data_IF_284080549265
#
_entry.id   IF_284080549265
#
_cell.length_a   1.000
_cell.length_b   1.000
_cell.length_c   1.000
_cell.angle_alpha   90.00
_cell.angle_beta   90.00
_cell.angle_gamma   90.00
#
_symmetry.space_group_name_H-M   'P 1'
#
loop_
_entity.id
_entity.type
_entity.pdbx_description
1 polymer ?
#
# COMPACT_ATOMS: atom_id res chain seq x y z
N UNK A 1 -7.01 -35.28 -3.99
CA UNK A 1 -7.34 -33.40 -3.73
C UNK A 1 -6.44 -32.82 -4.65
N UNK A 2 -6.76 -32.30 -5.96
CA UNK A 2 -6.05 -30.71 -6.55
C UNK A 2 -5.63 -30.11 -5.52
N UNK A 3 -4.94 -29.97 -4.94
CA UNK A 3 -4.58 -28.28 -4.04
C UNK A 3 -4.16 -27.41 -5.09
N UNK A 4 -5.09 -26.65 -4.99
CA UNK A 4 -5.45 -25.15 -6.05
C UNK A 4 -3.91 -24.19 -5.97
N UNK A 5 -2.91 -24.85 -6.62
CA UNK A 5 -2.10 -24.03 -6.40
C UNK A 5 -2.20 -22.58 -7.53
N UNK A 6 -2.38 -22.04 -6.36
CA UNK A 6 -2.06 -20.12 -6.82
C UNK A 6 -0.90 -19.81 -7.03
N UNK A 7 -0.56 -18.17 -7.41
CA UNK A 7 0.57 -18.30 -7.86
C UNK A 7 0.81 -16.17 -7.71
N UNK A 8 2.14 -15.91 -6.93
CA UNK A 8 2.12 -14.35 -7.43
C UNK A 8 1.67 -13.66 -8.49
N UNK A 9 0.94 -13.20 -8.94
CA UNK A 9 0.56 -12.37 -10.20
C UNK A 9 1.18 -10.86 -10.21
N UNK A 10 0.98 -10.35 -8.97
CA UNK A 10 2.42 -9.25 -9.17
C UNK A 10 2.76 -8.88 -7.41
N UNK A 11 3.78 -7.86 -7.90
CA UNK A 11 4.43 -7.46 -6.78
C UNK A 11 4.32 -6.18 -6.47
N UNK A 12 4.01 -5.17 -5.48
CA UNK A 12 4.32 -3.79 -5.54
C UNK A 12 4.78 -3.21 -4.48
N UNK A 13 5.82 -2.11 -4.00
CA UNK A 13 6.01 -1.29 -3.19
C UNK A 13 5.14 -0.17 -3.26
N UNK A 14 5.32 0.26 -2.34
CA UNK A 14 4.47 2.11 -2.17
C UNK A 14 5.33 2.53 -1.18
N UNK A 15 6.77 3.47 -2.02
CA UNK A 15 6.85 3.71 -0.85
C UNK A 15 7.04 4.97 -0.23
N UNK A 16 5.90 6.05 -0.59
CA UNK A 16 5.61 7.12 0.03
C UNK A 16 4.01 7.19 0.11
N UNK A 17 3.21 7.10 1.28
CA UNK A 17 1.92 6.85 1.86
C UNK A 17 1.49 7.86 1.08
N UNK A 18 0.18 7.13 0.49
CA UNK A 18 -0.51 7.84 -0.78
C UNK A 18 0.15 7.99 -2.15
N UNK A 19 1.10 7.64 -2.49
CA UNK A 19 1.65 7.74 -3.62
C UNK A 19 1.69 6.41 -4.51
N UNK A 20 2.58 6.78 -5.63
CA UNK A 20 2.19 5.58 -6.73
C UNK A 20 2.96 4.16 -6.37
N UNK A 21 1.99 3.44 -7.36
CA UNK A 21 2.58 1.86 -6.70
C UNK A 21 4.33 1.97 -7.81
N UNK A 22 5.35 1.14 -7.45
CA UNK A 22 5.99 0.94 -7.68
C UNK A 22 5.63 -0.41 -8.00
N UNK A 23 5.97 -1.43 -9.30
CA UNK A 23 5.86 -2.78 -9.87
C UNK A 23 7.30 -3.44 -9.20
N UNK A 24 7.42 -4.79 -8.62
CA UNK A 24 8.77 -5.59 -8.67
C UNK A 24 8.49 -6.81 -9.19
N UNK A 25 9.81 -7.43 -9.68
CA UNK A 25 9.70 -8.65 -10.01
C UNK A 25 10.04 -9.74 -8.89
N UNK A 26 10.74 -9.09 -7.78
CA UNK A 26 11.06 -9.47 -6.68
C UNK A 26 11.47 -9.16 -5.42
N UNK A 27 11.02 -10.06 -4.45
CA UNK A 27 11.42 -8.62 -3.13
C UNK A 27 11.88 -9.79 -2.06
N UNK A 28 12.93 -9.52 -1.02
CA UNK A 28 13.37 -10.40 -0.04
C UNK A 28 12.53 -9.63 0.95
N UNK A 29 11.78 -11.39 1.50
CA UNK A 29 11.30 -10.61 2.58
C UNK A 29 12.01 -11.27 4.05
N UNK A 30 11.93 -11.03 5.22
CA UNK A 30 12.37 -11.18 6.37
C UNK A 30 11.49 -11.02 7.60
N UNK A 31 10.79 -11.81 8.46
CA UNK A 31 10.34 -12.19 9.68
C UNK A 31 10.48 -10.54 10.53
N UNK A 32 9.37 -9.96 10.82
CA UNK A 32 9.64 -8.54 11.60
C UNK A 32 10.05 -7.54 11.05
N UNK A 33 10.28 -7.57 9.49
CA UNK A 33 11.15 -6.16 8.91
C UNK A 33 10.05 -5.74 7.74
N UNK A 34 8.94 -6.43 7.53
CA UNK A 34 8.02 -5.85 6.41
C UNK A 34 8.13 -5.83 5.18
N UNK A 35 6.96 -5.32 4.62
CA UNK A 35 7.78 -5.23 2.74
C UNK A 35 8.50 -4.58 2.57
N UNK A 36 10.06 -4.72 2.16
CA UNK A 36 10.90 -3.80 1.56
C UNK A 36 10.36 -2.55 0.91
N UNK A 37 11.16 -1.59 1.39
CA UNK A 37 10.80 -0.16 1.18
C UNK A 37 9.38 0.44 1.48
N UNK A 38 8.22 -0.60 1.33
CA UNK A 38 7.19 -0.43 1.80
C UNK A 38 6.59 0.98 2.49
N UNK A 39 6.21 1.90 2.54
CA UNK A 39 5.99 3.21 3.47
C UNK A 39 6.55 3.53 4.02
N UNK A 40 8.22 3.60 3.61
CA UNK A 40 8.95 3.93 4.41
C UNK A 40 8.97 5.53 4.78
N UNK A 41 8.51 6.56 3.80
CA UNK A 41 8.25 8.05 3.78
C UNK A 41 6.51 8.47 3.67
N UNK A 42 5.74 9.32 4.55
CA UNK A 42 4.63 9.82 4.39
C UNK A 42 4.72 10.90 4.96
N UNK A 43 4.10 11.75 3.79
CA UNK A 43 4.10 13.61 4.46
C UNK A 43 2.99 13.79 5.22
N UNK A 44 3.44 14.25 6.66
CA UNK A 44 2.36 14.38 7.70
C UNK A 44 1.90 15.38 7.72
N UNK A 45 0.37 15.85 8.17
CA UNK A 45 -0.09 17.08 8.74
C UNK A 45 0.42 18.02 9.32
N UNK A 46 0.51 19.44 8.96
CA UNK A 46 1.91 20.38 9.75
C UNK A 46 1.29 20.42 10.96
N UNK A 47 0.00 20.72 11.55
CA UNK A 47 -0.79 20.39 13.07
C UNK A 47 -1.65 19.24 12.98
N UNK A 48 -0.30 18.16 12.85
CA UNK A 48 -0.78 16.87 13.32
C UNK A 48 -0.10 16.53 14.46
N UNK A 49 0.18 15.44 15.43
CA UNK A 49 1.15 14.86 15.98
C UNK A 49 2.39 14.22 16.10
N UNK A 50 2.74 13.85 14.75
CA UNK A 50 4.07 13.86 14.18
C UNK A 50 5.26 14.65 14.01
N UNK A 51 5.65 14.31 14.78
CA UNK A 51 7.97 15.19 14.06
C UNK A 51 8.70 14.23 14.68
N UNK A 52 9.92 14.86 13.79
CA UNK A 52 10.56 13.89 13.60
C UNK A 52 11.27 13.29 15.01
N UNK A 53 11.53 11.56 14.97
CA UNK A 53 11.67 10.83 15.92
C UNK A 53 10.63 10.48 17.30
N UNK A 54 9.40 10.67 16.09
CA UNK A 54 7.78 10.04 17.14
C UNK A 54 7.92 8.81 16.71
N UNK A 55 8.35 8.00 17.64
CA UNK A 55 8.28 6.50 17.64
C UNK A 55 7.15 5.40 17.18
N UNK A 56 6.13 5.95 18.14
CA UNK A 56 4.57 5.83 18.46
C UNK A 56 3.78 5.12 17.28
N UNK A 57 3.29 4.82 16.88
CA UNK A 57 2.14 4.48 15.98
C UNK A 57 1.45 5.63 15.68
N UNK A 58 0.79 6.28 14.46
CA UNK A 58 0.26 7.16 14.46
C UNK A 58 -0.85 6.80 13.38
N UNK A 59 -2.25 7.26 13.41
CA UNK A 59 -3.50 7.29 12.73
C UNK A 59 -2.94 7.35 11.64
N UNK A 60 -3.76 7.03 10.33
CA UNK A 60 -3.59 7.19 9.08
C UNK A 60 -3.87 8.89 8.39
N UNK A 61 -5.08 9.59 9.23
CA UNK A 61 -5.36 10.46 9.62
C UNK A 61 -4.57 11.74 9.67
N UNK A 62 -3.43 11.38 10.73
CA UNK A 62 -1.75 12.75 10.96
C UNK A 62 -1.25 12.67 9.44
N UNK A 63 -1.71 12.07 8.38
CA UNK A 63 -0.83 11.93 7.21
C UNK A 63 -1.43 12.07 5.71
N UNK A 64 -1.23 12.86 5.03
CA UNK A 64 -1.44 13.42 3.30
C UNK A 64 -1.99 11.46 3.09
N UNK A 65 -2.85 11.09 2.50
CA UNK A 65 -3.59 9.97 2.09
C UNK A 65 -4.63 9.90 1.45
N UNK A 66 -4.59 8.97 0.33
CA UNK A 66 -5.79 8.55 -0.43
C UNK A 66 -7.21 8.61 0.12
N UNK A 67 -7.18 8.29 1.21
CA UNK A 67 -8.38 8.60 2.03
C UNK A 67 -9.18 10.04 2.15
N UNK A 68 -8.52 10.92 1.97
CA UNK A 68 -8.78 12.13 2.59
C UNK A 68 -8.66 13.42 1.03
N UNK A 69 -7.07 12.43 0.55
CA UNK A 69 -6.67 13.40 -0.30
C UNK A 69 -6.15 12.78 -1.65
N UNK A 70 -7.39 12.98 -2.28
CA UNK A 70 -7.29 12.06 -3.59
C UNK A 70 -6.47 12.22 -4.68
N UNK A 71 -6.05 13.69 -4.50
CA UNK A 71 -5.34 14.50 -5.86
C UNK A 71 -4.10 13.72 -5.65
N UNK A 72 -3.45 13.09 -4.83
CA UNK A 72 -1.89 12.42 -4.95
C UNK A 72 -2.59 11.26 -5.69
N UNK A 73 -3.09 10.86 -6.01
CA UNK A 73 -3.37 9.77 -7.01
C UNK A 73 -3.47 10.19 -8.72
N UNK A 74 -3.15 11.36 -8.58
CA UNK A 74 -2.93 11.96 -10.38
C UNK A 74 -1.65 12.35 -10.52
N UNK A 75 -0.86 12.30 -9.32
CA UNK A 75 1.00 12.50 -9.52
C UNK A 75 1.25 11.05 -9.85
N UNK A 76 2.13 10.91 -10.59
CA UNK A 76 3.15 9.55 -10.93
C UNK A 76 4.14 9.78 -10.60
N UNK A 77 4.76 8.99 -9.22
CA UNK A 77 5.74 9.00 -8.66
C UNK A 77 6.84 7.87 -8.43
N UNK A 78 7.80 7.72 -8.17
CA UNK A 78 8.86 6.77 -8.29
C UNK A 78 10.04 7.18 -7.64
N UNK A 79 10.25 7.00 -6.36
CA UNK A 79 11.77 6.73 -5.67
C UNK A 79 12.45 5.08 -5.24
N UNK A 80 13.50 6.38 -6.14
CA UNK A 80 14.82 5.48 -5.98
C UNK A 80 15.20 4.69 -4.49
N UNK A 81 15.27 3.74 -4.60
CA UNK A 81 15.01 3.01 -3.08
C UNK A 81 16.14 2.73 -2.79
N UNK A 82 17.60 3.05 -3.54
CA UNK A 82 19.18 2.81 -3.18
C UNK A 82 19.35 4.31 -2.97
N UNK A 83 18.61 5.70 -3.47
CA UNK A 83 19.42 6.52 -3.30
C UNK A 83 18.58 7.71 -2.78
N UNK A 84 17.11 7.18 -2.24
CA UNK A 84 16.09 7.61 -1.70
C UNK A 84 15.37 9.09 -2.88
N UNK A 85 15.90 9.02 -4.18
CA UNK A 85 15.23 10.34 -4.75
C UNK A 85 13.98 10.42 -5.32
N UNK A 86 13.00 10.93 -5.06
CA UNK A 86 12.03 11.06 -5.39
C UNK A 86 11.62 11.53 -6.95
N UNK A 87 11.14 11.04 -8.12
CA UNK A 87 10.57 11.80 -8.90
C UNK A 87 9.26 11.67 -9.01
N UNK A 88 8.95 13.09 -9.64
CA UNK A 88 7.41 13.08 -9.81
C UNK A 88 7.26 13.89 -11.07
N UNK A 89 6.21 13.00 -11.70
CA UNK A 89 5.63 13.02 -12.62
C UNK A 89 3.93 13.93 -13.54
N UNK A 90 3.82 14.95 -14.33
CA UNK A 90 2.40 15.41 -14.66
C UNK A 90 2.53 15.44 -16.07
N UNK A 91 1.60 14.46 -16.51
CA UNK A 91 1.48 14.27 -18.02
C UNK A 91 3.15 13.65 -18.72
N UNK A 92 3.42 12.47 -18.00
CA UNK A 92 4.81 12.25 -18.73
C UNK A 92 6.47 12.71 -18.18
N UNK A 93 5.99 14.21 -17.70
CA UNK A 93 7.15 14.79 -17.85
C UNK A 93 7.38 15.24 -16.53
N UNK A 94 9.03 15.02 -16.16
CA UNK A 94 9.60 15.48 -14.74
C UNK A 94 9.11 16.89 -14.38
N UNK A 95 8.48 16.83 -12.99
CA UNK A 95 8.36 18.03 -12.29
C UNK A 95 9.15 18.32 -11.15
N UNK A 96 9.39 17.14 -10.75
CA UNK A 96 10.32 17.23 -9.24
C UNK A 96 11.10 15.92 -9.02
N UNK A 97 12.40 16.20 -9.15
CA UNK A 97 13.45 15.22 -8.62
C UNK A 97 13.81 15.96 -7.55
N UNK A 98 13.98 14.86 -6.31
CA UNK A 98 14.33 15.56 -5.11
C UNK A 98 14.80 14.25 -4.56
N UNK A 99 16.02 14.78 -3.51
CA UNK A 99 16.60 13.44 -2.71
C UNK A 99 16.56 13.84 -1.14
N UNK A 100 15.26 12.53 -0.57
CA UNK A 100 14.73 12.56 0.41
C UNK A 100 15.71 12.40 1.65
N UNK A 101 16.60 12.27 1.13
CA UNK A 101 17.82 11.84 2.35
C UNK A 101 19.03 13.00 3.00
N UNK A 102 18.41 14.38 1.68
CA UNK A 102 19.21 15.28 2.22
C UNK A 102 18.00 16.32 2.92
N UNK A 103 18.81 17.43 3.59
CA UNK A 103 17.65 18.70 3.65
C UNK A 103 16.85 19.43 2.64
N UNK A 104 17.84 19.37 1.92
CA UNK A 104 17.36 20.46 0.82
C UNK A 104 16.47 19.98 -0.33
N UNK A 105 16.10 18.33 -0.51
CA UNK A 105 16.02 17.86 -1.49
C UNK A 105 14.62 17.29 -0.48
N UNK A 106 14.27 17.27 1.00
CA UNK A 106 13.05 17.14 1.45
C UNK A 106 12.20 18.40 1.33
N UNK A 107 13.03 19.72 1.87
CA UNK A 107 12.04 21.06 1.24
C UNK A 107 11.95 21.12 0.10
N UNK A 108 12.78 20.47 -1.22
CA UNK A 108 11.38 20.33 -2.21
C UNK A 108 10.78 19.89 -2.50
N UNK A 109 10.69 18.60 -1.39
CA UNK A 109 9.48 17.61 -2.23
C UNK A 109 8.53 18.56 -0.87
N UNK A 110 8.44 18.92 -0.02
CA UNK A 110 7.57 19.64 0.86
C UNK A 110 6.83 20.80 0.24
N UNK A 111 7.44 21.58 -0.16
CA UNK A 111 7.21 23.03 -1.29
C UNK A 111 6.54 22.21 -2.62
N UNK A 112 7.15 21.69 -3.09
CA UNK A 112 6.31 20.98 -4.73
C UNK A 112 4.53 20.42 -3.80
N UNK A 113 4.84 19.45 -3.00
CA UNK A 113 3.98 19.01 -2.62
C UNK A 113 2.83 19.97 -1.59
N UNK A 114 2.75 20.95 -1.35
CA UNK A 114 2.40 21.93 -0.73
C UNK A 114 1.04 22.65 -1.42
N UNK A 115 1.13 22.80 -2.64
CA UNK A 115 0.35 22.94 -3.26
C UNK A 115 -0.50 22.12 -4.17
N UNK A 116 -0.06 21.03 -4.07
CA UNK A 116 -0.91 20.04 -4.41
C UNK A 116 -1.70 19.86 -3.21
N UNK A 117 -1.46 19.83 -2.24
CA UNK A 117 -2.03 19.45 -0.79
C UNK A 117 -3.33 20.19 -0.39
N UNK A 118 -3.43 21.60 -1.15
CA UNK A 118 -4.48 22.77 -0.88
C UNK A 118 -3.92 23.36 0.54
N UNK A 119 -3.21 23.38 0.65
CA UNK A 119 -2.15 24.08 1.73
C UNK A 119 -2.20 25.13 1.62
N UNK A 120 -2.49 26.19 2.87
CA UNK A 120 -2.32 27.68 2.87
C UNK A 120 -0.92 28.01 2.86
N UNK A 121 -0.74 29.30 1.74
CA UNK A 121 0.57 30.18 1.98
C UNK A 121 1.28 29.86 3.24
N UNK A 122 2.86 29.85 3.19
CA UNK A 122 3.41 29.51 3.93
C UNK A 122 3.32 27.87 5.14
N UNK A 123 2.55 27.48 4.40
CA UNK A 123 2.25 26.15 5.42
C UNK A 123 2.71 25.10 4.43
N UNK A 124 3.76 24.23 4.73
CA UNK A 124 4.27 23.09 4.21
C UNK A 124 3.70 21.54 4.99
N UNK A 125 3.38 20.60 4.55
CA UNK A 125 3.81 19.32 5.09
C UNK A 125 5.01 18.95 5.80
N UNK A 126 4.72 17.76 6.27
CA UNK A 126 6.26 17.77 7.41
C UNK A 126 6.52 16.29 7.00
N UNK A 127 7.66 16.21 6.30
CA UNK A 127 8.39 14.67 6.01
C UNK A 127 8.03 13.55 6.82
N UNK A 128 7.69 12.84 6.61
CA UNK A 128 8.04 11.62 8.11
C UNK A 128 8.90 10.66 6.97
N UNK A 129 9.83 9.97 8.03
CA UNK A 129 10.84 9.19 7.77
C UNK A 129 11.74 8.99 8.79
N UNK A 130 11.20 7.71 9.40
CA UNK A 130 11.95 7.28 10.90
C UNK A 130 12.43 5.61 10.52
N UNK A 131 14.12 5.23 10.98
CA UNK A 131 14.97 3.91 10.83
C UNK A 131 13.97 3.28 11.41
N UNK A 132 13.50 1.91 10.57
CA UNK A 132 13.16 0.85 11.60
C UNK A 132 11.32 1.04 11.46
N UNK A 133 10.88 1.97 10.97
CA UNK A 133 9.50 2.51 10.90
C UNK A 133 8.88 2.44 9.73
N UNK A 134 7.22 2.27 9.51
CA UNK A 134 6.18 2.19 8.17
C UNK A 134 5.36 3.01 8.70
N UNK A 135 5.07 3.88 7.25
CA UNK A 135 4.00 4.65 7.60
C UNK A 135 2.79 3.69 7.22
N UNK A 136 2.54 2.42 7.42
CA UNK A 136 1.38 1.42 7.08
C UNK A 136 0.05 1.92 7.68
N UNK A 137 -1.07 1.17 6.82
CA UNK A 137 -2.59 1.87 7.81
C UNK A 137 -2.53 0.93 8.70
N UNK A 138 -1.74 -0.09 9.01
CA UNK A 138 -1.64 -0.62 10.16
C UNK A 138 -0.29 -0.14 11.16
N UNK A 139 -0.12 0.63 10.77
CA UNK A 139 1.16 1.39 12.06
C UNK A 139 0.53 1.66 13.15
N UNK A 140 -0.82 2.42 13.27
CA UNK A 140 -1.05 2.50 14.37
C UNK A 140 -1.64 1.76 15.69
N UNK A 141 -1.61 0.56 15.00
CA UNK A 141 -2.26 -0.83 16.00
C UNK A 141 -0.68 -1.47 16.54
N UNK A 142 0.02 -0.70 16.45
CA UNK A 142 1.66 -1.13 16.89
C UNK A 142 2.37 -1.73 15.88
N UNK A 143 3.97 -1.30 16.05
CA UNK A 143 5.45 -1.92 15.63
C UNK A 143 5.41 -3.35 14.86
N UNK A 144 4.21 -3.85 15.48
CA UNK A 144 4.01 -5.95 14.78
C UNK A 144 3.07 -5.69 14.19
N UNK A 145 2.29 -5.09 13.86
CA UNK A 145 0.97 -4.40 12.39
C UNK A 145 1.56 -3.67 11.66
N UNK A 146 3.00 -2.99 12.27
CA UNK A 146 3.28 -1.94 10.77
C UNK A 146 3.96 -2.82 9.50
N UNK A 147 4.45 -3.97 10.19
CA UNK A 147 5.00 -4.90 9.15
C UNK A 147 4.61 -6.01 8.74
N UNK A 148 2.96 -5.90 8.70
CA UNK A 148 2.54 -6.53 7.85
C UNK A 148 2.87 -6.74 6.56
N UNK A 149 2.85 -7.60 5.43
CA UNK A 149 2.12 -7.50 4.37
C UNK A 149 1.13 -7.53 3.78
N UNK A 150 0.67 -6.17 2.76
CA UNK A 150 -0.73 -6.66 2.60
C UNK A 150 -0.99 -7.85 1.11
N UNK A 151 -1.61 -8.63 1.36
CA UNK A 151 -1.95 -9.50 0.18
C UNK A 151 -3.52 -9.08 -0.35
N UNK A 152 -3.72 -9.50 -1.59
CA UNK A 152 -5.18 -9.36 -2.14
C UNK A 152 -4.92 -10.67 -3.44
N UNK A 153 -6.18 -11.62 -3.92
CA UNK A 153 -7.00 -12.26 -4.62
C UNK A 153 -7.50 -11.70 -5.63
N UNK A 154 -6.58 -12.18 -7.05
CA UNK A 154 -7.73 -11.31 -8.10
C UNK A 154 -8.62 -11.96 -8.55
N UNK A 155 -9.13 -13.46 -7.81
CA UNK A 155 -10.49 -14.26 -7.90
C UNK A 155 -11.07 -13.20 -7.30
N UNK A 156 -11.27 -13.03 -6.13
CA UNK A 156 -11.90 -12.31 -5.36
C UNK A 156 -12.42 -11.05 -6.02
N UNK A 157 -11.49 -10.33 -6.67
CA UNK A 157 -11.85 -9.25 -7.35
C UNK A 157 -12.96 -9.07 -8.22
N UNK A 158 -12.04 -10.29 -9.07
CA UNK A 158 -13.18 -10.88 -10.62
C UNK A 158 -14.27 -11.13 -9.96
N UNK A 159 -14.91 -11.96 -8.61
CA UNK A 159 -16.37 -12.39 -7.90
C UNK A 159 -16.78 -11.44 -7.54
N UNK A 160 -16.39 -9.58 -7.03
CA UNK A 160 -17.19 -8.88 -6.78
C UNK A 160 -17.26 -8.09 -8.41
N UNK A 161 -16.54 -8.13 -9.26
CA UNK A 161 -16.67 -7.54 -10.90
C UNK A 161 -18.15 -8.24 -11.49
N UNK A 162 -18.08 -9.70 -11.51
CA UNK A 162 -18.59 -10.77 -11.38
C UNK A 162 -20.52 -9.91 -10.91
N UNK A 163 -20.77 -9.71 -9.71
CA UNK A 163 -21.48 -9.93 -9.30
C UNK A 163 -22.04 -8.62 -9.11
N UNK A 164 -21.35 -7.11 -9.63
CA UNK A 164 -21.97 -6.33 -9.73
C UNK A 164 -21.74 -5.41 -11.41
N UNK A 165 -21.23 -6.09 -12.53
CA UNK A 165 -21.09 -5.78 -13.60
C UNK A 165 -20.00 -4.74 -13.49
N UNK A 166 -19.20 -4.26 -12.77
CA UNK A 166 -17.99 -2.93 -12.57
C UNK A 166 -16.84 -3.58 -13.08
N UNK A 167 -16.14 -2.90 -13.39
CA UNK A 167 -14.50 -3.41 -13.94
C UNK A 167 -13.88 -2.93 -12.42
N UNK A 168 -13.22 -3.74 -11.87
CA UNK A 168 -12.10 -3.19 -10.31
C UNK A 168 -11.08 -3.17 -10.52
N UNK A 169 -10.23 -1.75 -10.74
CA UNK A 169 -8.75 -1.82 -10.77
C UNK A 169 -8.29 -2.59 -9.62
N UNK A 170 -6.97 -3.48 -9.37
CA UNK A 170 -6.42 -4.20 -8.20
C UNK A 170 -5.45 -3.41 -7.59
N UNK A 171 -4.61 -2.10 -8.31
CA UNK A 171 -4.11 -1.15 -7.75
C UNK A 171 -4.81 -0.57 -6.89
N UNK A 172 -5.96 -0.52 -6.73
CA UNK A 172 -7.42 0.37 -5.61
C UNK A 172 -6.61 0.09 -4.22
N UNK A 173 -6.43 -1.49 -4.33
CA UNK A 173 -6.02 -1.87 -3.06
C UNK A 173 -4.86 -2.49 -2.47
N UNK A 174 -3.73 -1.36 -3.47
CA UNK A 174 -2.90 -1.28 -2.73
C UNK A 174 -2.09 -2.16 -1.76
N UNK A 175 -2.24 -3.40 -2.11
CA UNK A 175 -1.57 -4.82 -1.68
C UNK A 175 -0.64 -4.59 -2.78
N UNK A 176 0.72 -5.36 -1.52
CA UNK A 176 1.99 -5.49 -1.65
C UNK A 176 2.76 -6.75 -2.71
N UNK A 177 1.20 -8.10 -2.58
CA UNK A 177 1.33 -8.69 -3.36
C UNK A 177 -0.10 -9.38 -3.82
N UNK A 178 -0.31 -9.35 -5.01
CA UNK A 178 -1.39 -9.98 -6.00
C UNK A 178 -0.97 -11.45 -5.98
N UNK A 179 -1.93 -12.06 -5.63
CA UNK A 179 -2.14 -13.52 -5.56
C UNK A 179 -3.05 -14.14 -7.04
N UNK A 180 -3.61 -15.11 -7.62
CA UNK A 180 -4.52 -15.52 -8.63
C UNK A 180 -4.14 -16.86 -8.44
N UNK A 181 -5.11 -17.72 -9.26
CA UNK A 181 -5.22 -18.69 -9.34
C UNK A 181 -6.09 -19.73 -8.24
N UNK A 182 -6.12 -19.02 -6.86
CA UNK A 182 -7.34 -19.59 -5.90
C UNK A 182 -8.27 -19.25 -5.87
N UNK A 183 -9.48 -19.93 -5.09
CA UNK A 183 -10.37 -19.90 -5.36
C UNK A 183 -10.64 -18.31 -4.55
N UNK A 184 -12.02 -18.04 -5.19
CA UNK A 184 -12.65 -16.40 -4.27
C UNK A 184 -12.74 -16.29 -3.21
N UNK A 185 -12.24 -15.56 -2.33
CA UNK A 185 -11.88 -15.15 -0.70
C UNK A 185 -11.55 -16.15 -0.06
N UNK A 186 -10.63 -17.29 -0.91
CA UNK A 186 -9.99 -18.11 -0.06
C UNK A 186 -8.65 -17.69 0.86
N UNK A 187 -8.17 -16.63 0.46
CA UNK A 187 -7.24 -15.94 0.96
C UNK A 187 -7.96 -15.64 2.90
N UNK A 188 -9.41 -14.59 2.80
CA UNK A 188 -9.54 -14.54 3.76
C UNK A 188 -10.23 -15.57 5.03
N UNK A 189 -10.17 -16.72 4.33
CA UNK A 189 -10.81 -17.80 5.40
C UNK A 189 -9.31 -18.58 5.68
N UNK A 190 -8.23 -18.21 5.21
CA UNK A 190 -6.68 -17.89 5.86
C UNK A 190 -6.57 -17.57 6.76
N UNK A 191 -7.35 -16.69 7.59
CA UNK A 191 -7.08 -15.92 8.81
C UNK A 191 -6.91 -17.10 9.95
N UNK A 192 -5.50 -16.86 10.55
CA UNK A 192 -5.33 -17.79 11.26
C UNK A 192 -4.34 -19.12 11.13
N UNK A 193 -4.41 -19.26 10.02
CA UNK A 193 -3.15 -20.09 8.94
C UNK A 193 -1.91 -20.05 9.02
N UNK A 194 -1.14 -20.81 8.24
CA UNK A 194 -0.14 -20.18 7.86
C UNK A 194 -0.03 -20.76 6.36
N UNK A 195 0.83 -20.29 5.60
CA UNK A 195 0.69 -19.94 4.06
C UNK A 195 2.01 -20.45 3.51
N UNK A 196 2.06 -21.11 2.25
CA UNK A 196 3.16 -21.17 1.46
C UNK A 196 3.16 -19.78 0.51
N UNK A 197 4.19 -18.89 0.65
CA UNK A 197 3.98 -17.40 -0.23
C UNK A 197 5.47 -17.32 -1.21
N UNK A 198 5.44 -18.55 -2.06
CA UNK A 198 6.69 -18.32 -3.04
C UNK A 198 7.88 -19.39 -2.29
N UNK A 199 7.47 -20.07 -1.12
CA UNK A 199 8.33 -20.80 -0.27
C UNK A 199 8.90 -19.70 0.72
N UNK A 200 8.04 -18.65 0.66
CA UNK A 200 8.13 -17.74 1.92
C UNK A 200 7.42 -18.14 3.05
N UNK A 201 7.22 -19.09 4.05
CA UNK A 201 6.13 -18.98 5.19
C UNK A 201 5.83 -17.85 5.74
N UNK A 202 4.44 -17.72 5.56
CA UNK A 202 3.90 -16.04 5.97
C UNK A 202 2.26 -16.53 6.89
N UNK A 203 2.10 -16.07 8.19
CA UNK A 203 0.99 -16.58 8.73
C UNK A 203 -0.07 -15.47 8.41
N UNK A 204 -1.18 -15.78 8.18
CA UNK A 204 -2.11 -14.92 7.52
C UNK A 204 -2.47 -14.38 9.05
N UNK A 205 -2.78 -13.19 9.44
CA UNK A 205 -3.15 -12.13 10.84
C UNK A 205 -4.53 -11.72 10.74
N UNK A 206 -4.91 -10.72 9.85
CA UNK A 206 -6.08 -9.97 9.88
C UNK A 206 -6.94 -9.44 7.93
N UNK A 207 -8.06 -9.76 8.34
CA UNK A 207 -8.78 -9.50 6.72
C UNK A 207 -8.77 -7.98 7.12
N UNK A 208 -8.54 -7.51 5.72
CA UNK A 208 -8.16 -6.13 5.48
C UNK A 208 -9.52 -5.64 4.88
N UNK A 209 -9.81 -4.41 5.90
CA UNK A 209 -10.63 -3.79 6.22
C UNK A 209 -10.46 -2.91 5.31
N UNK A 210 -11.34 -2.79 3.88
CA UNK A 210 -10.95 -1.59 3.08
C UNK A 210 -12.03 -0.46 3.80
N UNK A 211 -11.51 0.96 2.67
CA UNK A 211 -12.02 2.29 3.82
C UNK A 211 -11.77 3.05 2.28
N UNK A 212 -12.32 4.71 2.28
CA UNK A 212 -12.36 4.88 1.28
C UNK A 212 -11.41 5.14 0.11
N UNK A 213 -10.48 5.06 0.39
CA UNK A 213 -9.00 5.12 -0.28
C UNK A 213 -9.25 4.52 -1.53
N UNK A 214 -9.83 3.06 -1.17
CA UNK A 214 -10.15 2.30 -2.76
C UNK A 214 -11.17 2.90 -3.77
N UNK A 215 -11.88 3.77 -3.35
CA UNK A 215 -12.70 4.83 -4.01
C UNK A 215 -11.99 5.53 -5.00
N UNK A 216 -10.88 5.63 -5.23
CA UNK A 216 -9.46 6.76 -5.66
C UNK A 216 -9.39 5.67 -7.09
N UNK A 217 -9.68 6.66 -8.13
CA UNK A 217 -9.21 5.65 -9.65
C UNK A 217 -7.71 6.23 -9.37
N UNK A 218 -6.86 5.38 -10.25
CA UNK A 218 -5.21 4.71 -9.93
C UNK A 218 -4.89 6.03 -11.20
N UNK A 219 -3.94 6.84 -11.01
CA UNK A 219 -3.71 7.64 -12.21
C UNK A 219 -4.87 8.97 -12.26
N UNK A 220 -5.78 9.22 -11.47
CA UNK A 220 -6.83 9.82 -11.71
C UNK A 220 -6.82 10.90 -10.66
N UNK A 221 -6.47 10.84 -9.79
CA UNK A 221 -6.42 11.92 -8.56
C UNK A 221 -8.16 11.83 -8.04
N UNK A 222 -8.95 11.39 -8.75
CA UNK A 222 -10.45 11.49 -8.54
C UNK A 222 -11.16 10.17 -7.55
N UNK A 223 -12.28 10.31 -6.73
CA UNK A 223 -13.29 9.27 -6.67
C UNK A 223 -14.50 8.80 -8.08
N UNK A 224 -14.15 7.87 -8.00
CA UNK A 224 -14.61 7.25 -9.45
C UNK A 224 -15.77 5.78 -9.40
N UNK A 225 -15.40 4.96 -8.15
CA UNK A 225 -16.17 4.26 -7.95
C UNK A 225 -16.23 3.83 -6.04
N UNK A 226 -17.24 3.47 -6.50
CA UNK A 226 -17.49 3.71 -4.49
C UNK A 226 -17.24 1.57 -4.58
N UNK A 227 -16.05 1.55 -4.03
CA UNK A 227 -15.54 0.57 -3.94
C UNK A 227 -16.57 -0.58 -2.41
N UNK A 228 -15.99 0.32 -1.28
CA UNK A 228 -16.30 -0.06 -0.03
C UNK A 228 -18.10 -0.37 0.08
N UNK A 229 -19.02 0.50 -0.40
CA UNK A 229 -20.26 0.17 -0.73
C UNK A 229 -20.80 -0.90 -1.57
N UNK A 230 -19.98 -0.94 -2.60
CA UNK A 230 -19.77 -2.50 -3.22
C UNK A 230 -19.64 -3.56 -2.74
N UNK A 231 -18.58 -3.92 -2.37
CA UNK A 231 -18.42 -4.87 -1.11
C UNK A 231 -19.52 -5.19 0.17
N UNK A 232 -19.91 -4.26 0.84
CA UNK A 232 -20.60 -3.92 1.36
C UNK A 232 -22.18 -4.46 1.14
N UNK A 233 -23.04 -3.65 0.28
CA UNK A 233 -23.86 -4.38 -0.78
C UNK A 233 -23.76 -6.13 -1.18
N UNK A 234 -22.96 -6.43 -1.90
CA UNK A 234 -22.78 -7.47 -2.05
C UNK A 234 -22.85 -8.73 -1.17
N UNK A 235 -21.63 -8.50 -0.03
CA UNK A 235 -21.40 -9.38 1.17
C UNK A 235 -21.64 -9.15 2.37
N UNK A 236 -22.32 -7.97 2.90
CA UNK A 236 -22.56 -8.08 4.27
C UNK A 236 -21.50 -7.18 4.73
N UNK A 237 -20.33 -7.01 4.39
CA UNK A 237 -18.96 -6.93 4.82
C UNK A 237 -17.71 -5.92 4.21
N UNK A 238 -16.89 -5.29 4.64
CA UNK A 238 -15.99 -4.51 4.64
C UNK A 238 -14.85 -4.80 4.03
N UNK A 239 -14.51 -5.99 4.28
CA UNK A 239 -13.18 -6.84 3.88
C UNK A 239 -13.09 -7.38 2.33
N UNK A 240 -11.87 -7.20 1.90
CA UNK A 240 -11.65 -7.73 1.26
C UNK A 240 -10.01 -8.11 0.98
N UNK A 241 -9.43 -8.76 0.75
CA UNK A 241 -7.56 -9.77 1.05
C UNK A 241 -7.47 -9.78 2.58
N UNK A 242 -5.90 -9.51 2.53
CA UNK A 242 -5.51 -9.98 4.23
C UNK A 242 -4.20 -9.11 4.30
N UNK A 243 -4.09 -9.27 5.60
CA UNK A 243 -2.42 -8.86 6.45
C UNK A 243 -1.66 -10.31 6.41
N UNK A 244 -0.88 -10.81 6.04
CA UNK A 244 0.34 -11.78 6.21
C UNK A 244 1.87 -11.23 7.56
N UNK A 245 1.97 -12.14 8.21
CA UNK A 245 3.59 -11.69 8.92
C UNK A 245 3.89 -12.75 8.21
N UNK A 246 5.39 -12.30 8.17
CA UNK A 246 6.30 -12.99 7.58
C UNK A 246 7.08 -14.03 8.20
N UNK A 247 7.19 -15.47 8.66
CA UNK A 247 7.41 -16.14 9.58
C UNK A 247 9.48 -16.64 9.02
N UNK A 248 9.34 -16.99 7.86
CA UNK A 248 10.60 -17.71 7.40
C UNK A 248 11.16 -16.32 6.28
N UNK A 249 12.62 -16.29 6.46
CA UNK A 249 13.58 -15.35 5.63
C UNK A 249 13.17 -15.71 3.52
N UNK A 250 13.10 -15.23 2.69
CA UNK A 250 13.02 -15.65 1.44
C UNK A 250 13.00 -14.64 0.42
N UNK A 251 13.23 -15.53 -0.93
CA UNK A 251 13.34 -14.19 -2.33
C UNK A 251 11.35 -14.47 -2.66
N UNK A 252 10.71 -13.81 -2.62
CA UNK A 252 9.03 -13.62 -3.17
C UNK A 252 9.49 -13.15 -4.74
N UNK A 253 8.94 -13.84 -5.79
CA UNK A 253 9.07 -13.53 -6.98
C UNK A 253 7.60 -13.17 -7.87
N UNK A 254 7.45 -13.05 -8.78
CA UNK A 254 6.04 -12.91 -9.66
C UNK A 254 6.74 -14.04 -10.17
N UNK A 255 5.19 -14.80 -10.48
CA UNK A 255 4.85 -16.47 -10.82
C UNK A 255 5.34 -17.77 -9.86
N UNK A 256 5.86 -16.84 -8.65
CA UNK A 256 6.16 -17.61 -7.51
C UNK A 256 4.65 -18.66 -7.61
N UNK A 257 4.84 -20.11 -6.97
CA UNK A 257 3.54 -20.78 -6.17
C UNK A 257 2.99 -20.31 -5.02
N UNK A 258 1.85 -20.71 -4.81
CA UNK A 258 1.08 -19.85 -3.73
C UNK A 258 0.18 -21.23 -3.27
N UNK A 259 0.26 -21.51 -1.98
CA UNK A 259 -0.16 -22.73 -1.44
C UNK A 259 -1.06 -22.28 -0.03
N UNK A 260 -1.86 -22.73 0.07
CA UNK A 260 -2.73 -22.48 1.11
C UNK A 260 -3.55 -23.41 2.12
#
# INVERSE_FOLDING_TARGET
MVEGRGRVDALFVYPVKGLSAQPLDRVALRPGTGFPNDRRFAFARPDGRYRPGTRVGLPKQEFFALVSDPRLAGLDTHVDTGTDVLTVRVAGHDVLKADLGTEEGRDEAMRFLTPVLDLPAGVTPVLAREPGRRFTDAAAAGDGPMNWVSVVSLASIRDLEARTGTVVDPLRFRANVVVDGLPAWSEMDAVGRELDLGGVRVRAVHRTRRCAATEVGPGTGRRDLAVVSMIHRTYGHQFMGIYVEVLTAGTLAKGSAVGV
#
